data_IF_812503105956
#
_entry.id   IF_812503105956
#
_cell.length_a   1.000
_cell.length_b   1.000
_cell.length_c   1.000
_cell.angle_alpha   90.00
_cell.angle_beta   90.00
_cell.angle_gamma   90.00
#
_symmetry.space_group_name_H-M   'P 1'
#
loop_
_entity.id
_entity.type
_entity.pdbx_description
1 polymer ?
#
# COMPACT_ATOMS: atom_id res chain seq x y z
N UNK A 1 39.55 9.55 -48.77
CA UNK A 1 39.11 11.20 -48.08
C UNK A 1 39.99 11.49 -47.23
N UNK A 2 40.50 12.86 -47.78
CA UNK A 2 41.66 13.39 -46.92
C UNK A 2 41.16 14.75 -46.38
N UNK A 3 41.49 13.93 -45.08
CA UNK A 3 41.51 15.57 -43.70
C UNK A 3 41.14 16.24 -43.96
N UNK A 4 40.55 17.44 -43.65
CA UNK A 4 40.84 18.87 -44.11
C UNK A 4 41.47 19.74 -42.92
N UNK A 5 42.32 20.89 -43.45
CA UNK A 5 43.29 21.22 -41.59
C UNK A 5 41.53 21.99 -41.08
N UNK A 6 40.28 22.55 -41.39
CA UNK A 6 39.59 22.35 -40.67
C UNK A 6 39.20 21.05 -39.19
N UNK A 7 39.40 19.94 -39.90
CA UNK A 7 38.85 18.98 -39.32
C UNK A 7 40.42 18.91 -38.29
N UNK A 8 41.10 19.33 -38.56
CA UNK A 8 42.77 19.10 -37.69
C UNK A 8 42.55 20.84 -36.66
N UNK A 9 42.05 22.09 -37.01
CA UNK A 9 42.34 22.42 -36.17
C UNK A 9 40.80 22.26 -34.79
N UNK A 10 39.49 21.73 -35.68
CA UNK A 10 38.32 21.38 -34.64
C UNK A 10 38.81 20.39 -33.60
N UNK A 11 39.72 19.59 -33.94
CA UNK A 11 40.25 18.22 -33.13
C UNK A 11 41.21 18.90 -31.94
N UNK A 12 41.99 19.74 -32.41
CA UNK A 12 42.53 20.53 -31.30
C UNK A 12 42.63 21.58 -30.43
N UNK A 13 41.04 22.37 -30.89
CA UNK A 13 40.11 23.10 -30.14
C UNK A 13 39.58 22.27 -28.92
N UNK A 14 39.19 20.69 -29.78
CA UNK A 14 38.40 19.59 -28.88
C UNK A 14 39.15 19.45 -27.51
N UNK A 15 40.62 18.73 -28.32
CA UNK A 15 41.54 18.52 -27.35
C UNK A 15 41.75 19.30 -26.14
N UNK A 16 41.91 20.98 -26.60
CA UNK A 16 42.55 21.74 -25.39
C UNK A 16 41.69 21.85 -24.64
N UNK A 17 39.85 22.02 -25.42
CA UNK A 17 39.02 22.12 -24.05
C UNK A 17 39.09 20.69 -23.13
N UNK A 18 38.81 19.41 -23.44
CA UNK A 18 39.43 18.86 -22.70
C UNK A 18 40.26 18.39 -21.80
N UNK A 19 41.43 18.72 -22.28
CA UNK A 19 42.40 19.05 -21.08
C UNK A 19 41.94 20.19 -20.20
N UNK A 20 41.66 21.12 -20.29
CA UNK A 20 40.95 22.00 -19.08
C UNK A 20 39.70 21.59 -18.51
N UNK A 21 39.01 20.44 -18.99
CA UNK A 21 37.87 20.08 -18.34
C UNK A 21 38.73 18.95 -17.60
N UNK A 22 39.27 18.61 -17.90
CA UNK A 22 40.35 17.51 -17.32
C UNK A 22 40.43 17.72 -15.54
N UNK A 23 41.52 19.08 -16.26
CA UNK A 23 42.43 20.01 -14.99
C UNK A 23 41.21 20.54 -14.09
N UNK A 24 39.86 21.22 -14.29
CA UNK A 24 39.41 21.56 -13.31
C UNK A 24 38.77 20.45 -12.67
N UNK A 25 38.29 19.63 -13.35
CA UNK A 25 37.85 18.26 -12.76
C UNK A 25 38.62 17.67 -11.95
N UNK A 26 40.10 17.50 -11.70
CA UNK A 26 41.21 17.31 -11.04
C UNK A 26 41.09 18.12 -10.04
N UNK A 27 41.04 19.08 -10.22
CA UNK A 27 41.42 20.36 -8.88
C UNK A 27 39.75 20.47 -7.86
N UNK A 28 38.50 19.87 -8.28
CA UNK A 28 37.56 19.46 -7.74
C UNK A 28 38.00 18.53 -7.00
N UNK A 29 38.21 17.40 -7.59
CA UNK A 29 38.18 16.05 -6.88
C UNK A 29 39.54 16.19 -5.91
N UNK A 30 40.33 16.68 -6.26
CA UNK A 30 41.51 17.48 -5.42
C UNK A 30 41.20 18.08 -3.83
N UNK A 31 40.29 18.36 -3.86
CA UNK A 31 39.44 19.67 -3.26
C UNK A 31 39.07 19.27 -2.29
N UNK A 32 37.55 17.93 -2.92
CA UNK A 32 36.90 17.26 -2.31
C UNK A 32 37.40 16.39 -1.45
N UNK A 33 38.16 15.49 -2.13
CA UNK A 33 39.36 14.54 -1.31
C UNK A 33 39.82 15.44 -0.15
N UNK A 34 41.03 16.22 -0.37
CA UNK A 34 41.51 17.12 0.98
C UNK A 34 40.20 17.29 2.07
N UNK A 35 39.45 17.95 1.60
CA UNK A 35 38.26 18.19 2.96
C UNK A 35 37.37 16.92 3.43
N UNK A 36 37.12 15.79 2.74
CA UNK A 36 36.72 14.10 3.21
C UNK A 36 38.09 13.94 4.08
N UNK A 37 39.50 14.10 3.77
CA UNK A 37 40.34 13.36 4.59
C UNK A 37 40.28 14.26 6.00
N UNK A 38 40.08 15.48 5.65
CA UNK A 38 40.16 16.34 7.23
C UNK A 38 39.11 16.34 7.90
N UNK A 39 37.70 16.07 7.58
CA UNK A 39 36.68 15.78 8.37
C UNK A 39 36.47 14.85 9.44
N UNK A 40 35.91 14.81 10.05
CA UNK A 40 35.81 14.02 11.09
C UNK A 40 34.64 12.61 10.90
N UNK A 41 35.64 11.47 10.34
CA UNK A 41 34.10 10.91 10.36
C UNK A 41 33.07 10.31 11.53
N UNK A 42 33.24 10.29 12.62
CA UNK A 42 32.06 10.84 13.25
C UNK A 42 30.88 11.63 12.56
N UNK A 43 31.52 12.76 12.74
CA UNK A 43 30.50 13.99 12.13
C UNK A 43 29.99 13.72 11.10
N UNK A 44 30.82 13.12 9.65
CA UNK A 44 30.64 12.88 8.33
C UNK A 44 29.14 12.22 8.57
N UNK A 45 29.33 10.73 9.24
CA UNK A 45 28.51 9.52 9.85
C UNK A 45 27.04 10.49 10.30
N UNK A 46 27.24 11.38 11.46
CA UNK A 46 26.09 11.67 11.82
C UNK A 46 25.24 12.53 10.82
N UNK A 47 26.39 13.81 9.87
CA UNK A 47 25.20 14.19 8.74
C UNK A 47 24.88 13.32 8.20
N UNK A 48 25.25 12.31 7.72
CA UNK A 48 24.81 11.46 6.51
C UNK A 48 23.35 10.79 7.22
N UNK A 49 23.50 10.54 8.41
CA UNK A 49 22.49 10.07 9.41
C UNK A 49 21.49 10.64 9.51
N UNK A 50 21.86 11.87 9.58
CA UNK A 50 20.78 13.01 10.14
C UNK A 50 19.81 13.01 8.73
N UNK A 51 20.74 13.43 7.38
CA UNK A 51 20.20 13.25 5.73
C UNK A 51 19.13 11.82 5.67
N UNK A 52 19.65 11.15 5.76
CA UNK A 52 18.99 10.11 5.65
C UNK A 52 17.14 10.27 6.48
N UNK A 53 17.50 10.17 7.75
CA UNK A 53 16.57 10.51 8.85
C UNK A 53 15.47 10.93 8.09
N UNK A 54 16.35 12.48 7.75
CA UNK A 54 15.00 13.63 7.45
C UNK A 54 14.47 13.29 6.17
N UNK A 55 15.28 12.62 5.59
CA UNK A 55 14.47 11.89 3.90
C UNK A 55 13.22 10.81 4.26
N UNK A 56 13.88 10.25 5.18
CA UNK A 56 13.10 9.13 5.70
C UNK A 56 11.77 9.34 6.89
N UNK A 57 11.36 10.83 7.07
CA UNK A 57 10.43 11.13 8.01
C UNK A 57 8.95 11.03 6.90
N UNK A 58 9.01 11.39 5.59
CA UNK A 58 8.31 10.67 4.26
C UNK A 58 8.80 9.28 4.55
N UNK A 59 6.85 8.62 3.34
CA UNK A 59 7.52 6.97 3.69
C UNK A 59 5.79 6.42 3.78
N UNK A 60 6.53 5.54 3.30
CA UNK A 60 4.76 4.40 3.21
C UNK A 60 5.17 3.48 3.91
N UNK A 61 4.56 2.36 5.02
CA UNK A 61 3.98 1.87 5.52
C UNK A 61 2.86 0.59 5.77
N UNK A 62 3.13 -0.33 5.50
CA UNK A 62 2.40 -1.91 5.47
C UNK A 62 2.38 -2.31 6.65
N UNK A 63 0.80 -2.90 7.02
CA UNK A 63 1.02 -4.58 8.01
C UNK A 63 1.50 -5.63 7.42
N UNK A 64 2.23 -6.48 8.29
CA UNK A 64 2.90 -7.19 8.33
C UNK A 64 2.09 -8.14 7.29
N UNK A 65 2.70 -9.15 6.19
CA UNK A 65 1.55 -9.89 5.80
C UNK A 65 2.47 -11.38 5.57
N UNK A 66 2.14 -12.47 5.82
CA UNK A 66 2.52 -13.46 6.03
C UNK A 66 1.72 -14.64 4.76
N UNK A 67 1.21 -13.92 3.68
CA UNK A 67 0.54 -14.36 2.68
C UNK A 67 1.75 -14.62 1.42
N UNK A 68 1.99 -16.30 0.76
CA UNK A 68 3.16 -16.25 -0.26
C UNK A 68 3.36 -15.01 -1.31
N UNK A 69 4.61 -14.41 -1.44
CA UNK A 69 4.67 -13.52 -2.92
C UNK A 69 4.52 -12.43 -2.62
N UNK A 70 3.92 -11.90 -1.39
CA UNK A 70 2.92 -10.28 -1.12
C UNK A 70 4.12 -9.33 -0.72
N UNK A 71 4.32 -8.47 -0.95
CA UNK A 71 4.95 -7.44 -1.01
C UNK A 71 4.57 -7.08 0.95
N UNK A 72 6.33 -6.84 1.23
CA UNK A 72 6.38 -6.40 2.60
C UNK A 72 7.15 -5.24 3.16
N UNK A 73 6.95 -4.53 4.02
CA UNK A 73 8.08 -3.13 4.44
C UNK A 73 9.51 -3.10 4.17
N UNK A 74 9.96 -4.82 4.12
CA UNK A 74 11.40 -4.42 4.27
C UNK A 74 11.59 -4.49 2.58
N UNK A 75 11.10 -4.97 1.34
CA UNK A 75 10.77 -5.00 0.35
C UNK A 75 11.16 -3.40 -0.39
N UNK A 76 10.03 -3.05 0.16
CA UNK A 76 9.81 -1.15 0.18
C UNK A 76 10.76 -0.60 -0.01
N UNK A 77 11.19 -0.54 1.77
CA UNK A 77 12.47 0.07 2.30
C UNK A 77 13.91 -0.17 1.40
N UNK A 78 14.19 -1.41 1.16
CA UNK A 78 14.93 -1.68 0.92
C UNK A 78 15.42 -1.14 -0.78
N UNK A 79 14.09 -0.67 -1.47
CA UNK A 79 13.62 -0.26 -2.94
C UNK A 79 13.85 1.16 -3.00
N UNK A 80 13.26 1.68 -1.71
CA UNK A 80 13.16 3.21 -1.47
C UNK A 80 15.11 3.35 -1.51
N UNK A 81 15.13 3.09 -0.44
CA UNK A 81 16.81 2.86 -0.63
C UNK A 81 17.51 3.52 -1.58
N UNK A 82 17.53 2.03 -2.84
CA UNK A 82 18.46 2.33 -3.37
C UNK A 82 18.04 3.21 -4.83
N UNK A 83 16.58 3.70 -4.87
CA UNK A 83 16.31 4.35 -5.95
C UNK A 83 16.44 6.12 -5.20
N UNK A 84 16.69 6.23 -3.68
CA UNK A 84 17.04 8.04 -3.27
C UNK A 84 18.64 7.63 -3.40
N UNK A 85 19.35 6.39 -3.05
CA UNK A 85 21.15 6.49 -2.68
C UNK A 85 21.82 6.50 -4.52
N UNK A 86 20.67 6.92 -5.56
CA UNK A 86 21.08 6.78 -6.83
C UNK A 86 20.90 8.49 -7.36
N UNK A 87 20.29 9.23 -6.15
CA UNK A 87 20.19 10.95 -7.19
C UNK A 87 20.40 11.79 -5.75
N UNK A 88 21.23 12.59 -6.28
CA UNK A 88 21.59 13.72 -4.94
C UNK A 88 20.58 13.99 -4.51
N UNK A 89 20.48 14.81 -3.35
CA UNK A 89 19.45 15.56 -3.11
C UNK A 89 19.66 17.77 -3.45
N UNK A 90 19.72 17.42 -4.55
CA UNK A 90 19.74 19.05 -4.97
C UNK A 90 19.12 20.09 -4.20
N UNK A 91 18.49 20.07 -3.68
CA UNK A 91 17.69 20.85 -2.65
C UNK A 91 18.24 21.03 -1.64
N UNK A 92 19.12 20.19 -0.98
CA UNK A 92 19.89 20.96 0.37
C UNK A 92 21.44 21.51 0.06
N UNK A 93 21.95 21.19 -1.65
CA UNK A 93 22.91 21.78 -1.94
C UNK A 93 23.03 23.34 -1.80
N UNK A 94 21.64 23.78 -2.44
CA UNK A 94 21.63 25.06 -2.74
C UNK A 94 20.72 26.29 -1.88
N UNK A 95 20.53 25.46 -0.66
CA UNK A 95 20.14 26.48 0.76
C UNK A 95 20.76 27.52 1.26
N UNK A 96 20.52 28.77 0.83
CA UNK A 96 21.04 29.55 1.54
C UNK A 96 21.27 30.81 0.66
N UNK A 97 20.92 30.61 -0.74
CA UNK A 97 21.21 31.32 -2.27
C UNK A 97 20.06 32.08 -2.44
N UNK A 98 19.81 33.28 -1.61
CA UNK A 98 19.20 34.42 -2.07
C UNK A 98 17.18 34.22 -2.34
N UNK A 99 16.42 35.35 -2.16
CA UNK A 99 15.62 35.50 -2.72
C UNK A 99 14.57 34.54 -3.85
N UNK A 100 15.67 34.77 -4.99
CA UNK A 100 15.42 34.34 -6.05
C UNK A 100 15.19 32.80 -6.21
N UNK A 101 16.57 32.59 -5.40
CA UNK A 101 15.99 30.73 -5.17
C UNK A 101 14.87 30.23 -4.60
N UNK A 102 14.14 30.76 -3.61
CA UNK A 102 12.96 30.39 -3.18
C UNK A 102 11.64 30.58 -3.67
N UNK A 103 11.91 31.73 -4.76
CA UNK A 103 10.74 31.85 -5.83
C UNK A 103 11.33 30.69 -6.88
N UNK A 104 12.37 30.22 -7.28
CA UNK A 104 12.38 29.59 -8.29
C UNK A 104 11.63 28.25 -7.71
N UNK A 105 12.23 27.81 -6.42
CA UNK A 105 11.82 26.55 -5.96
C UNK A 105 10.42 26.39 -5.61
N UNK A 106 9.60 27.36 -5.37
CA UNK A 106 8.30 27.79 -5.16
C UNK A 106 7.33 27.24 -7.01
N UNK A 107 8.16 27.69 -7.80
CA UNK A 107 7.61 28.01 -9.26
C UNK A 107 7.96 26.31 -9.54
N UNK A 108 9.11 25.70 -9.66
CA UNK A 108 9.22 24.52 -9.52
C UNK A 108 7.97 23.12 -8.86
N UNK A 109 7.82 23.86 -8.04
CA UNK A 109 6.92 22.89 -7.27
C UNK A 109 5.18 23.23 -8.04
N UNK A 110 4.99 24.57 -7.87
CA UNK A 110 3.83 24.80 -8.05
C UNK A 110 3.57 24.57 -10.18
N UNK A 111 4.53 24.03 -11.07
CA UNK A 111 4.51 23.34 -11.76
C UNK A 111 4.23 21.68 -12.17
N UNK A 112 4.80 21.30 -10.77
CA UNK A 112 4.22 19.70 -10.95
C UNK A 112 2.76 19.62 -10.49
N UNK A 113 2.06 19.72 -11.56
CA UNK A 113 0.75 19.52 -11.77
C UNK A 113 0.78 18.44 -12.93
N UNK A 114 -0.41 17.65 -12.71
CA UNK A 114 -0.79 16.21 -13.82
C UNK A 114 0.16 15.17 -13.69
N UNK A 115 0.60 14.56 -12.16
CA UNK A 115 0.55 13.45 -11.91
C UNK A 115 -0.50 12.98 -11.69
N UNK A 116 -0.48 11.58 -12.49
CA UNK A 116 -1.65 10.58 -13.01
C UNK A 116 -1.50 9.11 -12.31
N UNK A 117 -2.57 8.71 -12.13
CA UNK A 117 -2.64 7.47 -11.83
C UNK A 117 -1.75 6.22 -12.68
N UNK A 118 -0.97 5.58 -12.84
CA UNK A 118 -0.44 4.53 -13.11
C UNK A 118 -1.24 3.20 -12.39
N UNK A 119 -0.10 2.14 -12.87
CA UNK A 119 -0.74 0.87 -12.58
C UNK A 119 -0.91 0.23 -11.00
N UNK A 120 -1.18 -0.49 -10.62
CA UNK A 120 -0.83 -0.95 -9.33
C UNK A 120 0.43 -1.07 -8.81
N UNK A 121 1.03 -0.23 -8.06
CA UNK A 121 2.63 -0.90 -7.77
C UNK A 121 3.04 -1.58 -7.00
N UNK A 122 1.85 -1.76 -6.01
CA UNK A 122 1.74 -2.53 -4.73
C UNK A 122 1.86 -4.20 -5.23
N UNK A 123 1.40 -4.22 -6.06
CA UNK A 123 1.15 -5.41 -6.97
C UNK A 123 1.89 -5.93 -7.71
N UNK A 124 2.70 -5.11 -8.24
CA UNK A 124 4.45 -5.22 -9.33
C UNK A 124 5.53 -6.13 -8.75
N UNK A 125 5.46 -7.45 -9.57
CA UNK A 125 6.60 -7.73 -9.37
C UNK A 125 7.95 -7.05 -9.37
N UNK A 126 8.04 -6.11 -10.92
CA UNK A 126 9.35 -6.04 -11.23
C UNK A 126 10.03 -4.84 -10.44
N UNK A 127 9.11 -4.16 -9.74
CA UNK A 127 9.21 -2.87 -9.06
C UNK A 127 9.80 -3.10 -7.45
N UNK A 128 10.01 -4.30 -7.74
CA UNK A 128 10.38 -4.78 -5.75
C UNK A 128 11.35 -5.79 -5.84
N UNK A 129 12.24 -6.14 -7.00
CA UNK A 129 13.06 -6.69 -7.22
C UNK A 129 13.94 -6.79 -5.85
N UNK A 130 14.90 -7.93 -5.59
CA UNK A 130 15.54 -7.76 -4.72
C UNK A 130 17.05 -7.65 -5.24
N UNK A 131 17.73 -6.29 -5.00
CA UNK A 131 19.15 -5.65 -5.69
C UNK A 131 19.97 -6.73 -4.56
N UNK A 132 20.94 -7.93 -5.41
CA UNK A 132 22.01 -8.43 -5.13
C UNK A 132 22.87 -8.07 -6.41
N UNK A 133 23.23 -7.09 -7.18
CA UNK A 133 23.96 -7.04 -8.10
C UNK A 133 23.62 -5.15 -8.98
N UNK A 134 24.72 -5.10 -9.25
CA UNK A 134 24.82 -3.57 -10.16
C UNK A 134 23.74 -3.98 -11.07
N UNK A 135 23.78 -4.97 -11.60
CA UNK A 135 23.11 -4.58 -13.13
C UNK A 135 21.46 -4.86 -12.53
N UNK A 136 20.94 -5.74 -11.06
CA UNK A 136 19.91 -5.64 -10.90
C UNK A 136 19.18 -4.12 -10.19
N UNK A 137 20.19 -3.57 -9.85
CA UNK A 137 20.03 -2.29 -9.21
C UNK A 137 19.58 -0.77 -10.33
N UNK A 138 20.42 -1.01 -11.16
CA UNK A 138 20.66 -0.51 -12.66
C UNK A 138 18.93 -0.50 -13.29
N UNK A 139 18.04 -1.99 -13.15
CA UNK A 139 17.37 -2.25 -13.72
C UNK A 139 15.67 -1.63 -13.17
N UNK A 140 16.38 -1.98 -11.64
CA UNK A 140 14.91 -1.57 -10.81
C UNK A 140 15.21 0.33 -11.03
N UNK A 141 16.30 0.87 -10.89
CA UNK A 141 16.38 2.57 -11.14
C UNK A 141 15.28 2.22 -12.11
N UNK A 142 15.71 1.38 -13.72
CA UNK A 142 15.05 1.84 -14.89
C UNK A 142 13.39 1.45 -14.62
N UNK A 143 13.04 0.62 -13.83
CA UNK A 143 11.84 0.09 -14.38
C UNK A 143 10.95 1.58 -13.23
N UNK A 144 11.25 1.59 -12.48
CA UNK A 144 11.18 3.08 -11.52
C UNK A 144 10.71 4.21 -12.20
N UNK A 145 12.04 4.94 -13.01
CA UNK A 145 12.08 6.09 -13.87
C UNK A 145 10.82 5.81 -15.07
N UNK A 146 10.63 4.55 -15.72
CA UNK A 146 9.62 4.17 -16.47
C UNK A 146 8.32 4.46 -16.25
N UNK A 147 8.11 3.78 -15.33
CA UNK A 147 7.01 4.06 -14.45
C UNK A 147 6.25 5.61 -14.21
N UNK A 148 7.45 6.41 -13.40
CA UNK A 148 7.19 7.60 -13.14
C UNK A 148 7.16 8.66 -13.96
N UNK A 149 7.60 8.56 -15.33
CA UNK A 149 7.35 8.71 -16.67
C UNK A 149 6.09 8.87 -17.35
N UNK A 150 5.42 7.56 -17.14
CA UNK A 150 4.73 7.10 -17.87
C UNK A 150 2.98 7.91 -16.90
N UNK A 151 3.00 7.80 -15.61
CA UNK A 151 2.53 8.65 -14.78
C UNK A 151 2.38 10.38 -14.74
N UNK A 152 3.29 10.85 -15.63
CA UNK A 152 3.38 12.38 -15.91
C UNK A 152 4.03 13.22 -14.64
N UNK A 153 4.51 11.80 -13.51
CA UNK A 153 5.42 12.55 -12.55
C UNK A 153 6.82 12.30 -12.44
N UNK A 154 7.30 12.72 -13.88
CA UNK A 154 8.92 12.95 -14.11
C UNK A 154 9.48 14.19 -13.82
N UNK A 155 8.41 15.28 -13.48
CA UNK A 155 9.37 16.45 -13.12
C UNK A 155 9.90 16.37 -12.07
N UNK A 156 9.31 15.69 -10.92
CA UNK A 156 9.75 15.17 -9.39
C UNK A 156 11.47 14.15 -9.60
N UNK A 157 11.68 13.50 -10.56
CA UNK A 157 13.22 13.09 -10.97
C UNK A 157 14.20 14.01 -10.84
N UNK A 158 14.18 15.40 -11.54
CA UNK A 158 15.11 16.54 -11.47
C UNK A 158 15.06 17.19 -10.51
N UNK A 159 13.88 16.46 -9.70
CA UNK A 159 13.89 17.77 -8.30
C UNK A 159 14.70 16.64 -7.03
N UNK A 160 15.54 15.99 -7.40
CA UNK A 160 16.35 15.45 -6.40
C UNK A 160 15.97 13.89 -5.30
N UNK A 161 16.68 13.43 -4.63
CA UNK A 161 16.24 12.58 -3.83
C UNK A 161 14.56 12.79 -2.50
N UNK A 162 14.22 13.72 -2.24
CA UNK A 162 13.56 14.55 -1.52
C UNK A 162 12.30 14.22 -2.51
N UNK A 163 12.30 14.89 -3.93
CA UNK A 163 11.14 14.90 -4.78
C UNK A 163 10.79 13.33 -5.41
N UNK A 164 12.01 12.89 -5.73
CA UNK A 164 11.96 10.96 -5.92
C UNK A 164 11.32 10.51 -4.87
N UNK A 165 11.77 10.71 -3.53
CA UNK A 165 10.67 9.84 -2.46
C UNK A 165 9.04 10.18 -2.79
N UNK A 166 8.81 11.68 -2.96
CA UNK A 166 7.10 11.85 -2.99
C UNK A 166 6.78 11.48 -4.36
N UNK A 167 7.35 11.65 -5.21
CA UNK A 167 6.80 10.51 -6.68
C UNK A 167 6.48 9.31 -6.55
N UNK A 168 7.72 8.40 -5.63
CA UNK A 168 7.16 7.46 -5.62
C UNK A 168 5.81 7.13 -4.21
N UNK A 169 5.66 7.88 -3.21
CA UNK A 169 4.48 8.04 -2.44
C UNK A 169 3.41 8.03 -3.15
N UNK A 170 3.54 9.10 -4.16
CA UNK A 170 1.97 9.52 -4.59
C UNK A 170 2.10 8.52 -5.60
N UNK A 171 2.77 7.71 -6.75
CA UNK A 171 2.85 6.45 -7.47
C UNK A 171 1.71 5.45 -6.71
N UNK A 172 2.30 5.26 -5.53
CA UNK A 172 2.34 3.89 -4.70
C UNK A 172 0.66 4.35 -3.85
N UNK A 173 0.72 5.36 -3.76
CA UNK A 173 -0.89 5.73 -2.89
C UNK A 173 -2.02 6.16 -4.13
N UNK A 174 -1.74 5.92 -5.37
CA UNK A 174 -2.60 6.29 -6.69
C UNK A 174 -2.79 8.29 -6.55
N UNK A 175 -2.34 8.85 -5.76
CA UNK A 175 -1.94 10.08 -5.69
C UNK A 175 -2.42 10.85 -6.87
N UNK A 176 -3.11 11.82 -7.66
CA UNK A 176 -3.26 12.69 -8.30
C UNK A 176 -3.08 14.15 -8.24
N UNK A 177 -2.04 14.98 -8.54
CA UNK A 177 -1.78 15.90 -8.17
C UNK A 177 -3.01 17.00 -9.69
N UNK A 178 -3.41 17.87 -9.23
CA UNK A 178 -4.39 18.73 -10.09
C UNK A 178 -3.97 19.93 -9.40
N UNK A 179 -4.56 21.33 -10.79
CA UNK A 179 -4.79 22.74 -10.34
C UNK A 179 -5.61 22.62 -9.08
N UNK A 180 -5.29 22.70 -8.09
CA UNK A 180 -6.20 23.53 -7.25
C UNK A 180 -6.72 22.29 -5.97
N UNK A 181 -6.35 20.47 -6.40
CA UNK A 181 -6.89 19.88 -5.93
C UNK A 181 -6.02 18.64 -6.05
N UNK A 182 -5.61 17.59 -4.89
CA UNK A 182 -5.15 16.26 -4.70
C UNK A 182 -6.05 15.25 -4.49
N UNK A 183 -5.98 14.10 -5.44
CA UNK A 183 -7.29 13.48 -5.14
C UNK A 183 -6.16 11.82 -4.70
N UNK A 184 -6.94 10.91 -4.33
CA UNK A 184 -6.75 10.03 -3.47
C UNK A 184 -7.43 8.46 -4.64
N UNK A 185 -6.37 7.90 -5.79
CA UNK A 185 -7.14 6.97 -6.81
C UNK A 185 -6.49 5.56 -6.60
N UNK A 186 -6.95 5.00 -5.13
CA UNK A 186 -6.96 3.50 -4.66
C UNK A 186 -8.32 2.97 -5.02
N UNK A 187 -8.40 2.03 -4.97
CA UNK A 187 -9.38 1.18 -5.38
C UNK A 187 -10.56 0.93 -3.83
N UNK A 188 -11.15 0.68 -3.66
CA UNK A 188 -11.86 0.58 -2.22
C UNK A 188 -12.10 -0.88 -2.08
N UNK A 189 -12.06 -1.96 -3.10
CA UNK A 189 -12.09 -3.44 -3.49
C UNK A 189 -10.46 -3.70 -3.19
N UNK A 190 -9.34 -3.11 -3.38
CA UNK A 190 -8.29 -3.57 -3.12
C UNK A 190 -7.41 -2.90 -1.38
N UNK A 191 -7.80 -2.28 -0.76
CA UNK A 191 -7.86 -1.89 0.33
C UNK A 191 -7.93 -3.27 1.39
N UNK A 192 -6.90 -4.49 1.36
CA UNK A 192 -6.82 -6.06 2.13
C UNK A 192 -5.81 -5.48 3.25
N UNK A 193 -5.22 -4.04 3.38
CA UNK A 193 -4.32 -4.10 4.68
C UNK A 193 -4.01 -3.12 5.22
N UNK A 194 -3.76 -2.76 6.15
CA UNK A 194 -3.31 -1.53 7.18
C UNK A 194 -2.19 -0.96 6.10
N UNK A 195 -2.35 0.28 5.77
CA UNK A 195 -1.43 1.27 5.13
C UNK A 195 -1.33 2.70 5.71
N UNK A 196 -0.34 3.02 6.05
CA UNK A 196 0.29 4.74 6.49
C UNK A 196 1.55 5.20 5.55
N UNK A 197 0.66 6.43 4.79
CA UNK A 197 1.43 7.35 4.10
C UNK A 197 1.94 8.28 5.03
N UNK A 198 3.20 8.35 5.21
CA UNK A 198 3.69 9.61 5.97
C UNK A 198 4.37 10.81 5.15
N UNK A 199 3.78 11.97 5.63
CA UNK A 199 4.03 13.00 4.63
C UNK A 199 4.14 13.28 3.43
N UNK A 200 3.13 13.24 2.72
CA UNK A 200 2.86 13.23 1.40
C UNK A 200 2.76 14.98 1.08
N UNK A 201 2.97 14.92 0.12
CA UNK A 201 3.11 16.43 -0.45
C UNK A 201 1.91 16.57 -1.30
N UNK A 202 1.09 17.56 -0.71
CA UNK A 202 -0.14 17.76 -2.01
C UNK A 202 0.33 18.83 -3.28
N UNK A 203 -0.56 19.05 -3.90
CA UNK A 203 -0.29 20.06 -4.81
C UNK A 203 -0.16 21.39 -4.43
N UNK A 204 -0.45 21.74 -3.22
CA UNK A 204 0.10 23.41 -2.64
C UNK A 204 1.55 22.75 -2.17
N UNK A 205 2.30 24.05 -2.74
CA UNK A 205 4.04 23.37 -2.05
C UNK A 205 4.06 23.45 -0.54
N UNK A 206 4.89 22.94 0.33
CA UNK A 206 4.83 22.79 1.34
C UNK A 206 4.13 22.14 2.48
N UNK A 207 2.61 22.05 1.93
CA UNK A 207 1.42 21.36 2.52
C UNK A 207 1.57 19.74 2.46
N UNK A 208 1.90 19.19 3.59
CA UNK A 208 1.83 18.05 3.72
C UNK A 208 0.90 16.97 4.78
N UNK A 209 0.32 15.82 4.69
CA UNK A 209 -0.64 15.38 5.01
C UNK A 209 0.04 13.91 5.15
N UNK A 210 -0.78 13.22 6.81
CA UNK A 210 -0.45 11.80 6.55
C UNK A 210 -1.74 11.16 6.46
N UNK A 211 -1.76 10.05 5.95
CA UNK A 211 -2.57 9.40 5.48
C UNK A 211 -2.78 7.94 6.15
N UNK A 212 -4.15 7.48 6.64
CA UNK A 212 -3.94 6.03 7.31
C UNK A 212 -4.74 5.13 6.69
N UNK A 213 -5.18 4.07 6.69
CA UNK A 213 -6.16 3.20 5.93
C UNK A 213 -5.40 2.40 7.51
N UNK A 214 -7.04 1.74 7.98
CA UNK A 214 -6.75 0.79 8.86
C UNK A 214 -7.99 0.02 8.16
N UNK A 215 -7.63 -1.30 8.77
CA UNK A 215 -8.46 -2.72 9.25
C UNK A 215 -9.57 -2.69 10.25
N UNK A 216 -10.51 -2.18 11.10
CA UNK A 216 -10.65 -2.27 11.80
C UNK A 216 -12.04 -3.66 12.04
N UNK A 217 -11.81 -4.62 13.31
CA UNK A 217 -13.16 -5.56 13.77
C UNK A 217 -14.30 -4.29 13.23
N UNK A 218 -15.60 -4.29 12.57
CA UNK A 218 -16.35 -3.56 13.16
C UNK A 218 -17.51 -3.37 14.37
N UNK A 219 -17.37 -2.22 15.26
CA UNK A 219 -18.41 -2.15 16.19
C UNK A 219 -19.63 -2.04 16.06
N UNK A 220 -20.24 -3.36 16.72
CA UNK A 220 -22.07 -3.81 16.18
C UNK A 220 -22.18 -5.11 15.74
N UNK A 221 -21.18 -6.14 16.02
CA UNK A 221 -21.80 -7.21 16.26
C UNK A 221 -21.33 -8.36 17.02
N UNK A 222 -22.51 -8.35 18.23
CA UNK A 222 -22.57 -9.40 18.89
C UNK A 222 -23.11 -10.50 18.10
N UNK A 223 -23.34 -10.38 17.04
CA UNK A 223 -23.89 -11.53 15.93
C UNK A 223 -23.18 -12.03 14.58
N UNK A 224 -22.21 -11.05 14.30
CA UNK A 224 -21.00 -11.51 13.23
C UNK A 224 -19.49 -10.76 13.41
N UNK A 225 -18.97 -11.49 14.58
CA UNK A 225 -17.11 -11.26 14.76
C UNK A 225 -16.84 -10.99 13.18
N UNK A 226 -16.97 -11.47 12.66
CA UNK A 226 -15.87 -11.53 11.25
C UNK A 226 -16.37 -10.20 10.42
N UNK A 227 -16.98 -9.18 10.67
CA UNK A 227 -17.65 -7.75 9.92
C UNK A 227 -16.08 -7.46 10.00
N UNK A 228 -15.05 -7.23 9.40
CA UNK A 228 -14.15 -6.40 9.39
C UNK A 228 -14.60 -5.01 8.20
N UNK A 229 -14.21 -3.80 8.97
CA UNK A 229 -14.32 -2.87 8.15
C UNK A 229 -13.32 -1.46 8.37
N UNK A 230 -13.12 -0.75 6.93
CA UNK A 230 -12.09 0.29 6.97
C UNK A 230 -12.32 1.29 7.18
N UNK A 231 -10.90 1.74 8.28
CA UNK A 231 -11.22 3.31 8.96
C UNK A 231 -10.32 4.19 7.97
N UNK A 232 -10.58 4.80 7.31
CA UNK A 232 -9.42 6.30 6.79
C UNK A 232 -9.74 7.36 7.73
N UNK A 233 -8.19 8.08 7.80
CA UNK A 233 -7.90 9.01 8.57
C UNK A 233 -6.90 9.78 7.70
N UNK A 234 -7.00 11.05 8.45
CA UNK A 234 -6.05 11.79 7.46
C UNK A 234 -5.29 13.10 8.81
N UNK A 235 -4.19 13.56 8.88
CA UNK A 235 -4.25 14.52 9.76
C UNK A 235 -2.90 15.34 9.31
N UNK A 236 -2.58 16.53 9.31
CA UNK A 236 -1.75 17.38 8.84
C UNK A 236 0.03 16.94 9.77
N UNK A 237 0.64 17.17 8.82
CA UNK A 237 2.03 16.20 9.15
C UNK A 237 2.95 17.37 10.24
N UNK A 238 3.84 16.61 11.35
CA UNK A 238 4.36 17.89 12.33
C UNK A 238 5.41 18.16 11.59
N UNK A 239 5.62 19.57 11.29
CA UNK A 239 6.47 20.15 11.39
C UNK A 239 8.40 19.40 11.58
N UNK A 240 8.98 19.30 11.04
CA UNK A 240 10.10 19.10 11.38
C UNK A 240 11.31 19.77 11.57
N UNK A 241 11.99 19.35 12.41
CA UNK A 241 13.53 19.89 12.27
C UNK A 241 14.02 20.46 11.72
N UNK A 242 15.11 21.69 11.95
CA UNK A 242 16.37 21.89 10.83
C UNK A 242 17.46 20.67 10.39
N UNK A 243 17.73 20.61 9.57
CA UNK A 243 18.87 19.29 9.03
C UNK A 243 20.42 19.22 10.06
N UNK A 244 20.68 20.83 10.97
CA UNK A 244 21.85 21.04 11.84
C UNK A 244 21.07 20.78 13.31
N UNK A 245 19.77 20.98 13.54
CA UNK A 245 18.70 20.89 14.76
C UNK A 245 18.68 18.93 14.94
N UNK A 246 18.61 18.47 13.88
CA UNK A 246 18.63 16.64 13.44
C UNK A 246 20.07 16.52 14.21
N UNK A 247 20.78 16.84 13.33
CA UNK A 247 22.15 16.31 13.30
C UNK A 247 22.70 16.26 15.02
N UNK A 248 22.26 17.33 15.73
CA UNK A 248 22.68 17.78 16.99
C UNK A 248 21.64 16.54 17.69
N UNK A 249 20.63 16.25 17.30
CA UNK A 249 19.76 15.74 18.23
C UNK A 249 19.95 14.30 18.37
N UNK A 250 19.88 13.50 19.89
CA UNK A 250 20.41 12.05 20.28
C UNK A 250 19.71 11.32 19.25
N UNK A 251 20.22 10.01 18.89
CA UNK A 251 19.34 9.70 17.65
C UNK A 251 18.12 8.45 18.77
N UNK A 252 17.29 8.61 18.03
CA UNK A 252 15.81 7.67 18.51
C UNK A 252 16.70 6.70 19.20
N UNK A 253 15.90 6.05 20.18
CA UNK A 253 16.81 4.67 20.66
C UNK A 253 16.02 3.67 20.05
N UNK A 254 16.18 2.96 18.97
CA UNK A 254 15.90 1.68 17.96
C UNK A 254 15.04 0.85 19.05
N UNK A 255 13.69 1.33 18.36
CA UNK A 255 12.47 0.36 19.40
C UNK A 255 13.01 -0.72 18.64
N UNK A 256 13.38 -2.06 19.77
CA UNK A 256 13.41 -3.48 19.87
C UNK A 256 12.34 -4.36 19.37
N UNK A 257 11.19 -3.31 19.44
CA UNK A 257 9.42 -4.28 18.67
C UNK A 257 9.29 -3.73 17.38
N UNK A 258 8.97 -4.43 16.29
CA UNK A 258 8.66 -4.45 15.51
C UNK A 258 6.88 -4.35 15.48
N UNK A 259 6.74 -4.40 16.18
CA UNK A 259 4.94 -4.34 16.68
C UNK A 259 4.63 -3.03 17.58
N UNK A 260 3.85 -1.60 16.42
CA UNK A 260 3.14 -0.80 17.14
C UNK A 260 4.41 0.38 17.51
N UNK A 261 3.42 2.05 17.25
CA UNK A 261 2.29 1.97 16.34
C UNK A 261 3.51 2.79 15.24
N UNK A 262 2.38 3.10 13.87
CA UNK A 262 2.93 3.61 12.65
C UNK A 262 3.65 4.92 12.74
N UNK A 263 3.83 5.49 13.60
CA UNK A 263 4.16 6.85 13.81
C UNK A 263 5.66 6.86 14.02
N UNK A 264 6.13 8.27 12.74
CA UNK A 264 7.82 8.29 13.27
C UNK A 264 7.41 9.02 14.44
N UNK A 265 9.00 8.41 15.47
CA UNK A 265 9.21 9.28 16.55
C UNK A 265 10.08 10.62 15.95
N UNK A 266 9.63 11.78 16.25
CA UNK A 266 10.12 13.17 16.19
C UNK A 266 11.16 12.73 17.27
N UNK A 267 12.32 13.89 16.81
CA UNK A 267 13.44 13.64 18.45
C UNK A 267 12.78 15.04 19.09
N UNK A 268 12.87 14.88 20.42
CA UNK A 268 12.38 16.20 21.39
C UNK A 268 13.44 17.57 20.90
N UNK A 269 13.03 18.45 20.73
CA UNK A 269 13.94 19.62 20.88
C UNK A 269 14.04 20.47 21.68
N UNK A 270 15.50 20.89 22.08
CA UNK A 270 16.01 21.33 23.06
C UNK A 270 15.57 23.13 22.67
N UNK A 271 15.55 24.05 24.31
CA UNK A 271 15.31 25.40 23.47
C UNK A 271 16.26 26.13 22.68
N UNK A 272 16.20 27.34 21.57
CA UNK A 272 16.78 27.29 20.32
C UNK A 272 17.29 28.93 20.70
N UNK A 273 18.76 28.99 20.47
CA UNK A 273 19.78 29.98 20.72
C UNK A 273 20.53 29.79 18.98
N UNK A 274 19.55 30.66 18.11
CA UNK A 274 19.93 30.63 16.72
C UNK A 274 19.20 30.95 15.61
N UNK A 275 19.04 31.85 15.13
CA UNK A 275 18.22 32.44 13.98
C UNK A 275 18.67 32.35 12.75
N UNK A 276 19.93 31.23 12.38
CA UNK A 276 21.17 31.39 11.61
C UNK A 276 21.25 30.50 10.04
N UNK A 277 19.82 29.39 10.44
CA UNK A 277 20.21 27.99 9.72
C UNK A 277 18.69 27.20 9.14
N UNK A 278 18.05 28.08 8.62
CA UNK A 278 16.53 27.86 8.11
C UNK A 278 16.64 27.34 6.42
N UNK A 279 16.96 26.16 6.27
CA UNK A 279 16.85 25.09 4.92
C UNK A 279 15.54 25.71 4.32
N UNK A 280 15.81 25.96 3.27
CA UNK A 280 14.80 26.13 2.12
C UNK A 280 13.30 25.31 2.74
N UNK A 281 13.62 24.14 2.23
CA UNK A 281 12.29 22.91 2.16
C UNK A 281 11.28 23.70 3.48
N UNK A 282 11.87 23.87 4.75
CA UNK A 282 11.20 23.88 6.19
C UNK A 282 10.79 25.25 5.90
N UNK A 283 11.43 26.43 4.99
CA UNK A 283 10.96 28.03 5.62
C UNK A 283 9.68 27.89 4.32
N UNK A 284 9.27 26.99 3.34
CA UNK A 284 8.12 26.56 2.65
C UNK A 284 7.12 25.80 3.23
N UNK A 285 7.50 25.17 4.29
CA UNK A 285 6.14 23.98 5.06
C UNK A 285 6.26 25.27 6.19
N UNK A 286 7.11 25.73 7.16
CA UNK A 286 6.33 27.19 7.81
C UNK A 286 5.39 27.89 7.22
N UNK A 287 5.72 28.52 6.36
CA UNK A 287 4.59 29.04 4.94
C UNK A 287 3.30 28.96 5.26
N UNK A 288 3.37 27.39 4.92
CA UNK A 288 2.39 26.52 4.39
C UNK A 288 1.42 26.12 5.49
N UNK A 289 1.91 26.77 6.75
CA UNK A 289 1.33 26.17 7.94
C UNK A 289 -0.35 26.73 8.34
N UNK A 290 0.04 27.92 7.86
CA UNK A 290 -1.60 28.54 8.04
C UNK A 290 -2.62 28.51 6.64
N UNK A 291 -2.22 27.90 5.66
CA UNK A 291 -3.02 27.40 4.51
C UNK A 291 -4.13 26.74 4.93
N UNK A 292 -5.52 26.51 4.43
CA UNK A 292 -6.46 26.08 5.19
C UNK A 292 -6.31 24.31 4.43
N UNK A 293 -6.68 23.21 4.95
CA UNK A 293 -6.81 22.15 4.23
C UNK A 293 -8.29 21.53 4.40
N UNK A 294 -9.14 21.19 3.62
CA UNK A 294 -9.74 20.49 3.60
C UNK A 294 -9.75 18.54 2.64
N UNK A 295 -10.95 18.16 3.21
CA UNK A 295 -10.73 17.10 2.95
C UNK A 295 -12.45 15.93 2.51
N UNK A 296 -12.53 15.86 1.60
CA UNK A 296 -13.81 15.13 1.38
C UNK A 296 -13.87 13.81 0.63
N UNK A 297 -14.40 12.86 1.47
CA UNK A 297 -14.33 11.08 0.95
C UNK A 297 -14.98 11.35 -0.77
N UNK A 298 -15.51 10.04 -1.48
CA UNK A 298 -15.76 9.48 -2.61
C UNK A 298 -16.86 10.32 -3.16
N UNK A 299 -16.61 11.29 -4.09
CA UNK A 299 -17.79 11.81 -4.60
C UNK A 299 -18.44 13.51 -3.80
N UNK A 300 -17.70 13.60 -2.97
CA UNK A 300 -17.55 14.84 -2.20
C UNK A 300 -19.36 15.65 -2.17
N UNK A 301 -20.03 14.62 -2.08
CA UNK A 301 -21.42 15.17 -1.18
C UNK A 301 -21.78 15.77 -0.10
N UNK A 302 -20.93 15.44 1.20
CA UNK A 302 -20.76 16.41 2.13
C UNK A 302 -20.19 17.25 1.98
N UNK A 303 -20.28 18.32 3.04
CA UNK A 303 -19.44 19.15 3.40
C UNK A 303 -18.02 18.83 3.84
N UNK A 304 -16.84 18.78 3.49
CA UNK A 304 -15.81 19.06 3.44
C UNK A 304 -15.27 19.25 4.59
N UNK A 305 -14.37 18.25 5.22
CA UNK A 305 -14.01 18.17 6.87
C UNK A 305 -12.67 18.95 7.15
N UNK A 306 -12.47 20.01 7.72
CA UNK A 306 -11.15 21.09 8.00
C UNK A 306 -10.07 19.58 8.35
N UNK A 307 -8.93 19.59 7.83
CA UNK A 307 -8.03 18.86 8.64
C UNK A 307 -6.66 19.23 9.28
N UNK A 308 -6.73 19.20 10.54
CA UNK A 308 -5.83 19.75 11.64
C UNK A 308 -4.70 19.04 12.02
N UNK A 309 -4.03 19.23 12.82
CA UNK A 309 -2.69 18.34 13.55
C UNK A 309 -3.41 17.49 14.43
N UNK A 310 -4.69 16.70 14.42
CA UNK A 310 -5.35 16.13 15.03
C UNK A 310 -5.90 15.29 13.83
N UNK A 311 -6.21 13.68 14.04
CA UNK A 311 -6.36 12.55 13.36
C UNK A 311 -7.77 13.03 13.03
N UNK A 312 -8.07 13.21 11.77
CA UNK A 312 -9.66 13.52 11.33
C UNK A 312 -9.81 12.22 10.48
N UNK A 313 -10.91 11.65 11.13
CA UNK A 313 -12.19 10.46 10.88
C UNK A 313 -12.24 10.92 9.31
N UNK A 314 -12.19 10.11 8.08
CA UNK A 314 -13.24 10.20 7.15
C UNK A 314 -13.90 8.88 6.54
N UNK A 315 -15.67 9.11 6.26
CA UNK A 315 -15.95 7.98 6.15
C UNK A 315 -15.56 7.58 4.75
N UNK A 316 -15.82 6.11 5.04
CA UNK A 316 -15.58 5.21 3.94
C UNK A 316 -16.63 5.00 3.04
N UNK A 317 -16.37 5.92 1.94
CA UNK A 317 -17.37 5.87 0.86
C UNK A 317 -16.74 5.47 -0.81
N UNK A 318 -17.59 4.53 -1.16
CA UNK A 318 -17.57 4.59 -2.66
C UNK A 318 -18.45 4.91 -3.46
N UNK A 319 -18.80 4.85 -5.07
CA UNK A 319 -19.00 5.28 -6.20
C UNK A 319 -19.04 4.52 -7.28
N UNK A 320 -20.29 4.53 -7.88
CA UNK A 320 -20.39 3.38 -8.81
C UNK A 320 -21.33 4.54 -10.33
N UNK A 321 -19.56 4.23 -11.59
CA UNK A 321 -18.42 4.34 -11.69
C UNK A 321 -17.66 4.42 -10.51
N UNK A 322 -16.06 3.45 -10.42
CA UNK A 322 -15.64 4.31 -9.32
C UNK A 322 -15.16 5.76 -9.69
N UNK A 323 -15.18 6.28 -8.65
CA UNK A 323 -14.31 7.60 -8.36
C UNK A 323 -12.76 7.68 -7.39
N UNK A 324 -12.31 8.89 -7.24
CA UNK A 324 -11.26 9.32 -6.28
C UNK A 324 -11.81 8.53 -5.08
N UNK A 325 -10.92 8.13 -3.94
CA UNK A 325 -11.04 7.65 -2.23
C UNK A 325 -10.98 8.76 -1.55
N UNK A 326 -10.35 9.79 -1.68
CA UNK A 326 -10.21 10.92 -1.12
C UNK A 326 -10.05 12.40 -2.30
N UNK A 327 -10.36 13.33 -2.01
CA UNK A 327 -9.91 14.73 -2.39
C UNK A 327 -9.34 15.95 -1.03
N UNK A 328 -8.62 16.35 -1.65
CA UNK A 328 -7.83 17.23 -0.89
C UNK A 328 -7.58 18.64 -1.38
N UNK A 329 -7.93 19.72 -0.83
CA UNK A 329 -8.18 21.29 -1.14
C UNK A 329 -7.72 22.32 -0.24
N UNK A 330 -6.92 23.44 -0.74
CA UNK A 330 -6.33 23.63 0.43
C UNK A 330 -7.02 25.51 -0.26
N UNK A 331 -8.11 25.97 -0.78
CA UNK A 331 -8.30 26.68 -1.02
C UNK A 331 -9.67 26.94 -0.16
N UNK A 332 -10.43 26.41 -1.03
CA UNK A 332 -12.39 26.65 -0.11
C UNK A 332 -12.35 25.38 -0.35
N UNK A 333 -13.54 25.18 1.09
CA UNK A 333 -14.43 23.86 1.22
C UNK A 333 -15.52 23.83 0.06
N UNK A 334 -15.97 24.61 -0.28
CA UNK A 334 -16.90 24.74 -1.65
C UNK A 334 -16.28 24.22 -2.98
N UNK A 335 -15.22 24.90 -3.62
CA UNK A 335 -14.15 24.45 -4.55
C UNK A 335 -14.38 22.93 -4.38
N UNK A 336 -13.43 22.81 -3.39
CA UNK A 336 -13.56 21.04 -3.38
C UNK A 336 -14.44 20.06 -3.50
N UNK A 337 -15.62 20.53 -3.29
CA UNK A 337 -16.83 19.96 -3.47
C UNK A 337 -16.92 19.76 -4.93
N UNK A 338 -17.07 20.90 -5.57
CA UNK A 338 -16.91 21.24 -7.43
C UNK A 338 -16.32 20.15 -8.02
N UNK A 339 -15.03 20.28 -7.40
CA UNK A 339 -13.76 19.35 -7.95
C UNK A 339 -14.11 17.75 -8.07
N UNK A 340 -14.88 17.52 -6.64
CA UNK A 340 -14.92 16.08 -6.27
C UNK A 340 -16.22 15.70 -6.82
N UNK A 341 -17.25 16.85 -7.20
CA UNK A 341 -18.74 16.84 -8.21
C UNK A 341 -18.71 16.43 -9.09
N UNK A 342 -17.20 16.61 -10.32
CA UNK A 342 -17.57 17.32 -12.06
C UNK A 342 -17.62 15.97 -12.56
N UNK A 343 -17.16 14.76 -11.38
CA UNK A 343 -16.93 13.16 -12.74
C UNK A 343 -18.53 12.53 -11.87
N UNK A 344 -18.79 12.45 -13.15
CA UNK A 344 -20.25 11.62 -13.49
C UNK A 344 -20.03 10.39 -12.70
N UNK A 345 -20.57 9.86 -11.36
CA UNK A 345 -21.38 8.90 -10.76
C UNK A 345 -22.58 8.42 -10.63
N UNK A 346 -23.10 7.47 -10.48
CA UNK A 346 -24.77 7.64 -10.34
C UNK A 346 -25.23 7.08 -9.39
N UNK A 347 -24.13 6.59 -8.40
CA UNK A 347 -24.55 6.10 -6.99
C UNK A 347 -23.27 6.15 -5.59
N UNK A 348 -23.80 6.70 -4.53
CA UNK A 348 -22.94 6.59 -3.58
C UNK A 348 -23.49 5.46 -2.64
N UNK A 349 -22.34 5.19 -1.73
CA UNK A 349 -22.58 3.92 -1.19
C UNK A 349 -21.14 3.88 -0.20
N UNK A 350 -21.66 3.42 1.49
CA UNK A 350 -20.39 2.85 2.10
C UNK A 350 -19.57 1.90 1.28
N UNK A 351 -18.29 1.72 1.42
CA UNK A 351 -17.36 1.35 1.12
C UNK A 351 -17.32 -0.40 1.27
N UNK A 352 -16.81 -1.06 0.46
CA UNK A 352 -17.04 -2.59 0.39
C UNK A 352 -16.24 -3.06 1.60
N UNK A 353 -17.01 -4.04 2.32
CA UNK A 353 -16.34 -4.69 3.43
C UNK A 353 -14.91 -5.58 2.99
N UNK A 354 -14.12 -5.26 3.48
CA UNK A 354 -12.67 -6.37 3.20
C UNK A 354 -13.00 -8.09 3.29
N UNK A 355 -12.18 -8.73 2.56
CA UNK A 355 -12.80 -10.07 2.50
C UNK A 355 -12.20 -10.45 3.47
N UNK A 356 -12.96 -11.42 4.25
CA UNK A 356 -12.32 -11.86 5.55
C UNK A 356 -11.23 -13.37 5.09
N UNK A 357 -11.36 -14.30 4.05
CA UNK A 357 -10.25 -14.64 3.87
C UNK A 357 -9.13 -14.21 3.50
N UNK A 358 -8.88 -13.00 2.29
CA UNK A 358 -7.80 -12.45 2.04
C UNK A 358 -7.17 -12.02 3.74
N UNK A 359 -7.54 -11.05 4.31
CA UNK A 359 -7.29 -10.47 5.43
C UNK A 359 -6.48 -11.86 6.17
N UNK A 360 -7.79 -12.77 6.52
CA UNK A 360 -6.78 -13.91 7.33
C UNK A 360 -5.75 -14.60 7.05
N UNK A 361 -5.55 -14.61 5.08
CA UNK A 361 -4.36 -14.76 4.59
C UNK A 361 -3.49 -14.33 5.01
N UNK A 362 -3.90 -12.87 4.80
CA UNK A 362 -2.80 -11.87 4.80
C UNK A 362 -2.01 -11.88 6.33
N UNK A 363 -3.33 -11.96 7.40
CA UNK A 363 -2.53 -12.01 9.03
C UNK A 363 -1.74 -13.17 9.49
N UNK A 364 -2.13 -14.01 8.72
CA UNK A 364 -1.75 -15.58 9.07
C UNK A 364 -1.21 -16.42 8.32
N UNK A 365 -1.36 -16.42 7.26
CA UNK A 365 -0.59 -16.75 6.23
C UNK A 365 -1.22 -18.07 5.72
N UNK A 366 -2.06 -18.36 6.13
CA UNK A 366 -3.35 -19.61 5.49
C UNK A 366 -5.03 -18.99 5.56
N UNK A 367 -5.61 -19.61 4.87
CA UNK A 367 -6.88 -19.31 5.02
C UNK A 367 -7.85 -19.71 6.36
N UNK A 368 -6.78 -20.92 7.00
CA UNK A 368 -8.14 -21.54 8.05
C UNK A 368 -8.00 -20.47 9.55
N UNK A 369 -7.03 -19.43 9.68
CA UNK A 369 -7.72 -18.59 10.53
C UNK A 369 -6.42 -18.18 11.46
N UNK A 370 -6.67 -17.76 12.56
CA UNK A 370 -5.38 -17.24 13.50
C UNK A 370 -5.31 -18.52 14.37
N UNK A 371 -6.01 -19.71 14.46
CA UNK A 371 -5.75 -20.90 15.18
C UNK A 371 -4.45 -21.82 15.35
N UNK A 372 -3.63 -21.63 15.77
CA UNK A 372 -1.94 -22.27 15.74
C UNK A 372 -2.27 -23.85 15.44
N UNK A 373 -0.96 -24.20 14.18
CA UNK A 373 -1.06 -25.03 13.56
C UNK A 373 -1.21 -26.59 14.31
N UNK A 374 -0.72 -26.52 15.44
CA UNK A 374 -0.95 -27.57 16.76
C UNK A 374 -2.68 -27.84 16.74
N UNK A 375 -3.35 -26.87 17.25
CA UNK A 375 -5.13 -26.98 17.20
C UNK A 375 -5.48 -28.11 16.07
N UNK A 376 -5.31 -27.67 14.96
CA UNK A 376 -5.41 -28.46 13.93
C UNK A 376 -5.10 -30.00 14.20
N UNK A 377 -3.75 -29.92 14.17
CA UNK A 377 -3.05 -31.18 14.64
C UNK A 377 -4.13 -32.18 15.38
N UNK A 378 -4.48 -31.51 16.79
CA UNK A 378 -5.01 -31.90 17.64
C UNK A 378 -6.58 -32.26 17.51
N UNK A 379 -6.76 -31.31 16.84
CA UNK A 379 -8.25 -31.41 16.32
C UNK A 379 -8.71 -33.09 15.12
N UNK A 380 -7.69 -33.08 14.26
CA UNK A 380 -7.44 -34.19 13.22
C UNK A 380 -7.24 -35.18 13.95
N UNK A 381 -6.73 -35.20 15.21
CA UNK A 381 -6.30 -36.52 15.94
C UNK A 381 -7.62 -36.98 16.43
N UNK A 382 -8.23 -36.09 17.46
CA UNK A 382 -9.37 -36.28 17.87
C UNK A 382 -10.35 -36.43 16.48
N UNK A 383 -10.85 -36.39 15.67
CA UNK A 383 -11.45 -36.56 14.52
C UNK A 383 -10.87 -38.12 13.94
N UNK A 384 -9.78 -38.42 13.87
CA UNK A 384 -9.37 -39.54 13.61
C UNK A 384 -9.87 -40.95 14.60
N UNK A 385 -9.49 -40.50 15.82
CA UNK A 385 -9.12 -41.27 17.14
C UNK A 385 -10.81 -41.79 17.15
N UNK A 386 -11.89 -40.85 17.17
CA UNK A 386 -13.36 -41.10 17.31
C UNK A 386 -14.04 -41.89 16.32
N UNK A 387 -13.47 -41.76 15.14
CA UNK A 387 -14.06 -42.70 13.86
C UNK A 387 -13.53 -43.93 14.05
N UNK A 388 -11.75 -44.25 14.54
CA UNK A 388 -11.27 -45.44 15.01
C UNK A 388 -12.30 -46.28 16.30
N UNK A 389 -12.75 -45.56 16.95
CA UNK A 389 -13.73 -46.02 17.79
C UNK A 389 -14.91 -46.33 17.29
N UNK A 390 -15.43 -45.47 16.80
CA UNK A 390 -16.82 -45.63 15.79
C UNK A 390 -17.00 -46.99 15.18
N UNK A 391 -15.82 -47.24 14.29
CA UNK A 391 -15.46 -48.17 13.60
C UNK A 391 -15.43 -49.47 14.65
N UNK A 392 -14.78 -49.25 15.35
CA UNK A 392 -14.67 -50.86 16.15
C UNK A 392 -15.60 -51.19 17.26
N UNK A 393 -16.54 -49.92 17.37
CA UNK A 393 -18.30 -50.33 18.23
C UNK A 393 -18.97 -51.19 16.61
N UNK A 394 -19.19 -50.33 15.68
CA UNK A 394 -19.62 -51.05 14.83
C UNK A 394 -18.67 -52.34 13.92
N UNK A 395 -18.02 -52.67 14.14
CA UNK A 395 -17.54 -54.08 13.93
C UNK A 395 -17.71 -55.15 14.74
N UNK A 396 -17.11 -54.23 16.20
CA UNK A 396 -17.61 -55.45 17.41
C UNK A 396 -19.07 -55.90 17.67
N UNK A 397 -20.12 -54.71 17.35
CA UNK A 397 -21.59 -55.43 17.34
C UNK A 397 -22.19 -56.29 16.12
N UNK A 398 -21.70 -55.96 14.71
CA UNK A 398 -21.84 -57.07 13.47
C UNK A 398 -21.14 -58.13 13.75
N UNK A 399 -19.77 -58.55 14.51
CA UNK A 399 -19.00 -59.47 14.21
C UNK A 399 -19.45 -60.03 15.40
N UNK A 400 -19.50 -59.55 16.48
CA UNK A 400 -19.81 -60.64 17.97
C UNK A 400 -21.31 -60.87 17.46
N UNK A 401 -21.79 -60.97 16.95
CA UNK A 401 -23.35 -61.47 16.98
C UNK A 401 -23.19 -62.66 16.00
N UNK A 402 -22.66 -62.62 15.12
CA UNK A 402 -22.09 -63.89 14.03
C UNK A 402 -21.49 -65.05 14.81
N UNK A 403 -21.06 -64.64 15.97
CA UNK A 403 -20.04 -65.92 16.25
C UNK A 403 -20.86 -66.67 17.49
N UNK A 404 -22.21 -66.11 17.80
CA UNK A 404 -22.77 -66.77 18.94
C UNK A 404 -23.96 -67.02 18.88
N UNK A 405 -24.51 -66.86 17.79
CA UNK A 405 -26.06 -67.12 17.05
C UNK A 405 -26.06 -67.87 15.68
N UNK A 406 -24.85 -68.76 15.47
CA UNK A 406 -25.81 -69.80 14.02
C UNK A 406 -26.73 -71.08 14.33
N UNK A 407 -27.09 -71.04 15.83
CA UNK A 407 -27.94 -72.00 15.52
C UNK A 407 -29.41 -71.28 16.03
N UNK A 408 -29.74 -69.88 15.52
CA UNK A 408 -31.27 -69.97 16.09
C UNK A 408 -31.93 -68.46 15.88
N UNK A 409 -31.29 -68.30 14.38
CA UNK A 409 -31.58 -66.75 13.69
C UNK A 409 -33.34 -67.41 13.02
N UNK A 410 -34.50 -67.78 13.02
CA UNK A 410 -35.59 -67.80 12.60
C UNK A 410 -36.08 -66.62 12.25
N UNK A 411 -35.60 -65.96 11.32
CA UNK A 411 -36.16 -64.74 10.41
C UNK A 411 -37.96 -64.45 11.02
N UNK A 412 -38.18 -62.88 11.17
CA UNK A 412 -39.18 -62.48 11.59
C UNK A 412 -40.50 -62.42 10.42
N UNK A 413 -41.14 -62.79 10.55
CA UNK A 413 -42.72 -63.12 9.34
C UNK A 413 -42.39 -61.63 8.86
N UNK A 414 -42.38 -60.56 8.83
CA UNK A 414 -42.68 -60.09 8.15
C UNK A 414 -41.65 -59.43 6.99
N UNK A 415 -40.19 -60.19 6.69
CA UNK A 415 -39.55 -60.30 5.41
C UNK A 415 -39.69 -60.99 5.03
N UNK A 416 -40.80 -61.80 5.35
CA UNK A 416 -41.32 -62.83 4.14
C UNK A 416 -42.38 -62.28 3.63
N UNK A 417 -42.97 -62.03 3.87
CA UNK A 417 -44.20 -60.77 2.60
C UNK A 417 -43.68 -59.87 1.78
N UNK A 418 -42.54 -59.62 1.69
CA UNK A 418 -41.69 -58.85 0.55
C UNK A 418 -41.42 -59.37 -0.43
N UNK A 419 -41.36 -60.68 -0.22
CA UNK A 419 -40.98 -61.37 -1.28
C UNK A 419 -42.03 -62.13 -2.40
N UNK A 420 -43.21 -62.49 -1.58
CA UNK A 420 -44.45 -62.67 -1.81
C UNK A 420 -44.68 -62.22 -3.30
N UNK A 421 -44.98 -63.20 -4.60
CA UNK A 421 -44.88 -62.54 -6.04
C UNK A 421 -45.78 -62.26 -6.31
N UNK A 422 -46.83 -61.66 -5.44
CA UNK A 422 -48.48 -61.20 -5.37
C UNK A 422 -48.00 -59.72 -5.17
N UNK A 423 -46.87 -59.43 -4.38
CA UNK A 423 -46.46 -58.07 -4.28
C UNK A 423 -45.96 -57.37 -5.45
N UNK A 424 -44.96 -58.25 -6.02
CA UNK A 424 -44.46 -57.93 -7.47
C UNK A 424 -45.27 -57.34 -8.35
N UNK A 425 -46.54 -58.23 -8.35
CA UNK A 425 -47.40 -58.01 -9.33
C UNK A 425 -48.13 -56.33 -8.78
N UNK A 426 -49.13 -56.09 -7.54
CA UNK A 426 -49.21 -55.19 -7.09
C UNK A 426 -48.26 -53.72 -7.53
N UNK A 427 -46.77 -54.03 -7.16
CA UNK A 427 -45.85 -52.71 -7.63
C UNK A 427 -46.40 -52.87 -9.03
N UNK A 428 -46.02 -53.71 -10.01
CA UNK A 428 -46.53 -53.17 -11.38
C UNK A 428 -47.55 -52.70 -12.16
N UNK A 429 -48.66 -53.24 -11.46
CA UNK A 429 -50.23 -52.73 -11.23
C UNK A 429 -50.06 -51.03 -10.59
N UNK A 430 -49.41 -50.40 -9.88
CA UNK A 430 -49.55 -49.28 -9.51
C UNK A 430 -48.33 -48.25 -10.22
N UNK A 431 -47.72 -48.97 -10.43
CA UNK A 431 -46.68 -47.98 -11.34
C UNK A 431 -46.80 -47.93 -12.82
N UNK A 432 -47.83 -48.80 -13.90
CA UNK A 432 -48.28 -48.57 -14.61
C UNK A 432 -49.87 -47.69 -14.05
N UNK A 433 -50.57 -47.37 -13.51
CA UNK A 433 -51.80 -46.30 -12.66
C UNK A 433 -51.18 -45.32 -12.75
N UNK A 434 -49.53 -45.01 -12.24
CA UNK A 434 -48.82 -43.95 -12.52
C UNK A 434 -48.45 -43.34 -13.55
N UNK A 435 -48.08 -44.38 -14.28
CA UNK A 435 -48.00 -43.88 -15.66
C UNK A 435 -48.75 -43.09 -16.62
N UNK A 436 -50.03 -43.88 -16.42
CA UNK A 436 -51.40 -43.42 -17.25
C UNK A 436 -51.51 -41.79 -16.67
N UNK A 437 -51.72 -42.03 -15.03
CA UNK A 437 -51.76 -40.32 -14.49
C UNK A 437 -51.25 -39.30 -14.86
N UNK A 438 -50.01 -39.66 -15.05
CA UNK A 438 -48.94 -38.68 -15.63
C UNK A 438 -49.25 -38.69 -17.29
N UNK A 439 -49.41 -39.36 -17.98
CA UNK A 439 -50.13 -39.02 -19.41
C UNK A 439 -51.19 -38.39 -19.72
N UNK A 440 -52.48 -38.40 -18.90
CA UNK A 440 -53.27 -37.61 -18.47
C UNK A 440 -53.61 -36.35 -18.36
N UNK A 441 -52.39 -36.45 -17.70
CA UNK A 441 -52.01 -34.64 -16.96
C UNK A 441 -51.12 -33.46 -18.03
N UNK A 442 -50.14 -34.38 -18.91
CA UNK A 442 -49.83 -33.62 -19.84
C UNK A 442 -50.26 -33.51 -20.99
N UNK A 443 -51.25 -33.87 -21.36
CA UNK A 443 -52.70 -34.03 -22.63
C UNK A 443 -53.43 -32.30 -22.07
N UNK A 444 -53.34 -32.05 -20.80
CA UNK A 444 -54.45 -31.26 -20.33
C UNK A 444 -53.29 -29.76 -20.67
N UNK A 445 -52.27 -29.43 -20.75
CA UNK A 445 -51.61 -28.32 -20.75
C UNK A 445 -50.75 -27.70 -21.74
N UNK A 446 -51.59 -28.45 -23.34
CA UNK A 446 -51.07 -28.44 -24.23
C UNK A 446 -52.36 -27.61 -24.93
N UNK A 447 -52.75 -26.50 -25.35
CA UNK A 447 -53.70 -25.65 -26.38
C UNK A 447 -55.21 -25.33 -26.11
N UNK A 448 -55.27 -24.08 -26.25
CA UNK A 448 -54.75 -22.62 -26.33
C UNK A 448 -54.77 -21.99 -25.07
#
# INVERSE_FOLDING_TARGET
MAVSNSDLASANVHGSRIEQECARLESVVRTELIFALQYPETELRALHTAAWNRLWLSGVTLSFSFAPGVLNGKHINTTLYYLLSNVPDVLYEQAGKNDTDLVQYKRRRSTRFNCSTGPDLFQSNSHWVTVDSLDKMARLVRYWRSSLTKTSCRGFWDGGAHDLLQAALLSLGAFQLNNGYTSVGLLPNKLDRDLLFRRVELHEPGVYVDFQIRIVPGELSLSSPHLMVVELSVWRSKIPLSLSAMARARPPRPSLLLSQPLEAQLPAAEPDHAQADLDLPLQIERDAQDVLLYVCPAGCQSEPMKVGKSKTMVPFLATAPPTALLYFGTSDAMMLMKYGQLRRYSSLHPGPHPDHDVITLHRHGHAFGGLPWLFWISLGLLITLFHLFFCKIIYNELWKDNVVNEENWRLPRYAVDLRAPEAVKMRAAIKAQLLSKRRTLHDTESFP
#
